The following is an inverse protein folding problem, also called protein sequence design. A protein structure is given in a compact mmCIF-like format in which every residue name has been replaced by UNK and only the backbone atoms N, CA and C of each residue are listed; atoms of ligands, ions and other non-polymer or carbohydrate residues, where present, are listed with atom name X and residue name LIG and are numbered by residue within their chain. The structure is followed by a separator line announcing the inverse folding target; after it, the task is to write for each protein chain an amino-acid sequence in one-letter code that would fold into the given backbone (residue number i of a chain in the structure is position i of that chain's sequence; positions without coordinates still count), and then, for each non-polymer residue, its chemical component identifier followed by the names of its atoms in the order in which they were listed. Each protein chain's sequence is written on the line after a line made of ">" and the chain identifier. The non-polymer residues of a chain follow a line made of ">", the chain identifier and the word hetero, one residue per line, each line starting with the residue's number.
data_IF_013765648947
#
_entry.id   IF_013765648947
#
_cell.length_a   1.000
_cell.length_b   1.000
_cell.length_c   1.000
_cell.angle_alpha   90.00
_cell.angle_beta   90.00
_cell.angle_gamma   90.00
#
_symmetry.space_group_name_H-M   'P 1'
#
loop_
_entity.id
_entity.type
_entity.pdbx_description
1 polymer ?
#
# COMPACT_ATOMS: atom_id res chain seq x y z
N UNK A 1 -36.18 -13.27 -16.22
CA UNK A 1 -34.75 -12.62 -17.10
C UNK A 1 -34.79 -11.30 -15.56
N UNK A 2 -33.33 -11.55 -15.17
CA UNK A 2 -33.35 -10.87 -13.99
C UNK A 2 -33.32 -9.38 -13.94
N UNK A 3 -34.45 -9.31 -12.82
CA UNK A 3 -34.79 -8.28 -12.64
C UNK A 3 -34.07 -7.43 -11.41
N UNK A 4 -33.11 -6.14 -11.76
CA UNK A 4 -32.66 -5.44 -11.07
C UNK A 4 -33.70 -3.86 -11.10
N UNK A 5 -34.50 -3.77 -10.15
CA UNK A 5 -35.66 -2.79 -10.11
C UNK A 5 -34.78 -1.50 -9.20
N UNK A 6 -34.80 -0.30 -10.06
CA UNK A 6 -34.19 1.02 -9.75
C UNK A 6 -33.79 1.46 -7.90
N UNK A 7 -34.87 0.44 -7.06
CA UNK A 7 -34.94 0.65 -5.63
C UNK A 7 -34.22 -0.37 -5.71
N UNK A 8 -33.05 -1.32 -6.18
CA UNK A 8 -32.38 -2.21 -5.66
C UNK A 8 -30.63 -1.53 -5.08
N UNK A 9 -30.33 -0.61 -6.12
CA UNK A 9 -29.59 0.41 -5.98
C UNK A 9 -28.95 0.65 -4.95
N UNK A 10 -30.16 1.41 -4.13
CA UNK A 10 -29.92 2.27 -2.75
C UNK A 10 -29.01 0.91 -1.78
N UNK A 11 -29.59 -0.48 -2.39
CA UNK A 11 -28.89 -1.15 -1.01
C UNK A 11 -27.13 -1.42 -1.01
N UNK A 12 -26.62 -1.30 -2.32
CA UNK A 12 -25.14 -0.82 -2.55
C UNK A 12 -24.06 0.13 -1.40
N UNK A 13 -25.11 1.30 -1.19
CA UNK A 13 -24.22 2.10 -0.51
C UNK A 13 -24.53 2.20 0.96
N UNK A 14 -25.86 1.09 0.89
CA UNK A 14 -26.40 1.20 2.17
C UNK A 14 -25.32 -0.19 2.63
N UNK A 15 -25.30 -1.25 2.29
CA UNK A 15 -24.09 -2.33 2.47
C UNK A 15 -23.04 -1.75 2.91
N UNK A 16 -22.33 -0.55 2.09
CA UNK A 16 -21.04 -0.48 2.45
C UNK A 16 -20.70 0.47 2.83
N UNK A 17 -21.88 1.58 3.60
CA UNK A 17 -21.97 1.96 4.66
C UNK A 17 -21.51 1.42 6.01
N UNK A 18 -22.63 0.66 6.30
CA UNK A 18 -22.67 -0.66 7.72
C UNK A 18 -21.24 -1.39 7.38
N UNK A 19 -20.57 -1.66 6.73
CA UNK A 19 -19.19 -2.61 6.29
C UNK A 19 -18.34 -1.53 7.10
N UNK A 20 -18.33 -0.37 6.57
CA UNK A 20 -17.39 0.62 6.69
C UNK A 20 -17.52 1.53 7.99
N UNK A 21 -18.77 0.66 8.69
CA UNK A 21 -19.10 1.76 10.19
C UNK A 21 -18.32 0.06 11.30
N UNK A 22 -18.11 -0.77 10.43
CA UNK A 22 -17.61 -2.27 11.06
C UNK A 22 -16.06 -2.44 11.21
N UNK A 23 -15.74 -1.82 9.80
CA UNK A 23 -14.29 -1.72 9.87
C UNK A 23 -13.83 -0.77 10.50
N UNK A 24 -14.67 0.51 11.03
CA UNK A 24 -14.09 1.23 11.97
C UNK A 24 -14.25 1.10 13.84
N UNK A 25 -15.04 0.16 13.67
CA UNK A 25 -15.06 -0.63 15.26
C UNK A 25 -13.78 -2.05 15.26
N UNK A 26 -12.81 -1.78 14.45
CA UNK A 26 -11.70 -2.74 14.38
C UNK A 26 -11.73 -4.02 13.76
N UNK A 27 -13.30 -4.25 12.80
CA UNK A 27 -13.21 -5.36 12.19
C UNK A 27 -11.38 -5.76 10.97
N UNK A 28 -10.80 -6.44 11.23
CA UNK A 28 -10.03 -6.56 10.25
C UNK A 28 -10.61 -6.90 8.72
N UNK A 29 -9.38 -5.68 7.91
CA UNK A 29 -10.04 -5.94 6.82
C UNK A 29 -10.52 -6.82 5.74
N UNK A 30 -9.71 -7.95 6.69
CA UNK A 30 -10.01 -9.46 5.42
C UNK A 30 -11.36 -9.91 5.79
N UNK A 31 -12.19 -9.51 6.71
CA UNK A 31 -13.45 -10.18 7.21
C UNK A 31 -14.21 -9.29 6.22
N UNK A 32 -14.04 -7.78 6.17
CA UNK A 32 -14.77 -6.46 5.10
C UNK A 32 -15.76 -7.80 4.15
N UNK A 33 -14.82 -8.49 3.08
CA UNK A 33 -16.03 -8.88 2.18
C UNK A 33 -16.55 -10.34 2.61
N UNK A 34 -16.21 -10.82 3.27
CA UNK A 34 -17.01 -11.98 4.10
C UNK A 34 -18.37 -11.03 4.30
N UNK A 35 -18.19 -9.82 5.32
CA UNK A 35 -19.46 -9.89 6.05
C UNK A 35 -20.06 -8.81 5.08
N UNK A 36 -19.55 -8.11 4.06
CA UNK A 36 -20.88 -7.62 2.42
C UNK A 36 -20.99 -8.72 2.02
N UNK A 37 -21.13 -9.92 2.05
CA UNK A 37 -21.24 -10.68 1.19
C UNK A 37 -22.71 -11.57 2.00
N UNK A 38 -22.22 -11.50 3.24
CA UNK A 38 -23.21 -12.14 3.99
C UNK A 38 -24.51 -11.39 3.77
N UNK A 39 -24.38 -10.20 4.76
CA UNK A 39 -25.08 -8.92 4.61
C UNK A 39 -26.01 -8.73 2.99
N UNK A 40 -25.54 -8.93 2.21
CA UNK A 40 -25.80 -8.76 0.37
C UNK A 40 -26.79 -9.61 0.18
N UNK A 41 -26.63 -11.05 0.77
CA UNK A 41 -27.62 -11.99 0.45
C UNK A 41 -28.64 -12.35 1.39
N UNK A 42 -28.25 -12.11 2.80
CA UNK A 42 -29.51 -11.75 3.88
C UNK A 42 -30.40 -10.60 3.28
N UNK A 43 -30.17 -9.42 2.94
CA UNK A 43 -30.87 -8.39 2.55
C UNK A 43 -31.63 -8.61 1.00
N UNK A 44 -31.16 -9.21 0.17
CA UNK A 44 -31.71 -9.74 -0.91
C UNK A 44 -32.93 -10.90 -0.48
N UNK A 45 -32.64 -11.53 0.70
CA UNK A 45 -33.02 -12.99 1.01
C UNK A 45 -34.24 -12.26 1.74
N UNK A 46 -34.87 -11.32 2.23
CA UNK A 46 -35.74 -10.27 2.68
C UNK A 46 -36.59 -9.28 2.03
N UNK A 47 -35.64 -8.72 1.36
CA UNK A 47 -36.38 -8.11 0.62
C UNK A 47 -36.76 -8.08 -0.86
N UNK A 48 -36.09 -9.07 -1.18
CA UNK A 48 -36.13 -9.43 -3.17
C UNK A 48 -37.32 -9.94 -2.82
N UNK A 49 -38.63 -9.64 -4.02
CA UNK A 49 -39.87 -10.26 -4.42
C UNK A 49 -39.75 -11.49 -5.44
N UNK A 50 -38.66 -11.67 -5.97
CA UNK A 50 -38.32 -12.92 -6.65
C UNK A 50 -38.59 -14.41 -6.17
N UNK A 51 -39.13 -15.09 -7.17
CA UNK A 51 -40.16 -16.70 -6.74
C UNK A 51 -39.00 -17.24 -6.56
N UNK A 52 -37.74 -17.47 -7.64
CA UNK A 52 -36.92 -18.24 -7.14
C UNK A 52 -35.38 -17.75 -6.27
N UNK A 53 -35.29 -19.03 -5.50
CA UNK A 53 -34.17 -18.60 -4.23
C UNK A 53 -33.27 -18.62 -4.96
N UNK A 54 -32.48 -19.55 -6.06
CA UNK A 54 -31.18 -19.45 -6.55
C UNK A 54 -30.65 -17.81 -7.02
N UNK A 55 -32.09 -17.61 -7.50
CA UNK A 55 -31.79 -15.72 -8.37
C UNK A 55 -31.97 -14.65 -7.37
N UNK A 56 -31.85 -15.39 -6.11
CA UNK A 56 -32.58 -14.37 -4.92
C UNK A 56 -31.00 -14.41 -4.22
N UNK A 57 -30.70 -15.33 -4.44
CA UNK A 57 -28.96 -15.54 -3.51
C UNK A 57 -28.06 -14.73 -4.43
N UNK A 58 -28.16 -14.83 -5.68
CA UNK A 58 -27.07 -14.59 -6.83
C UNK A 58 -27.54 -13.18 -6.70
N UNK A 59 -28.45 -12.40 -7.05
CA UNK A 59 -28.54 -10.97 -6.57
C UNK A 59 -28.28 -10.20 -5.35
N UNK A 60 -28.14 -11.00 -4.20
CA UNK A 60 -27.92 -10.75 -3.03
C UNK A 60 -25.72 -10.54 -3.21
N UNK A 61 -25.43 -11.79 -3.84
CA UNK A 61 -23.64 -11.91 -4.02
C UNK A 61 -23.17 -10.84 -5.14
N UNK A 62 -24.23 -10.39 -6.09
CA UNK A 62 -24.04 -9.69 -6.35
C UNK A 62 -23.29 -7.75 -5.74
N UNK A 63 -24.50 -7.56 -5.22
CA UNK A 63 -24.36 -6.72 -4.65
C UNK A 63 -23.58 -6.49 -2.96
N UNK A 64 -23.27 -7.35 -2.72
CA UNK A 64 -22.60 -7.66 -1.65
C UNK A 64 -20.96 -7.91 -1.91
N UNK A 65 -20.80 -8.38 -3.07
CA UNK A 65 -19.41 -8.42 -3.53
C UNK A 65 -19.22 -7.49 -4.48
N UNK A 66 -19.81 -6.42 -5.04
CA UNK A 66 -19.83 -5.21 -5.30
C UNK A 66 -19.58 -3.99 -4.63
N UNK A 67 -20.31 -4.21 -3.34
CA UNK A 67 -20.21 -3.10 -1.72
C UNK A 67 -18.71 -2.90 -1.55
N UNK A 68 -18.19 -4.52 -1.55
CA UNK A 68 -16.86 -4.60 -0.41
C UNK A 68 -15.77 -4.55 -1.50
N UNK A 69 -15.68 -3.86 -2.87
CA UNK A 69 -14.54 -3.21 -3.24
C UNK A 69 -13.15 -4.77 -3.79
N UNK A 70 -14.19 -5.87 -3.23
CA UNK A 70 -12.63 -7.24 -3.90
C UNK A 70 -11.69 -7.14 -4.12
N UNK A 71 -12.63 -6.22 -5.60
CA UNK A 71 -11.39 -6.14 -6.86
C UNK A 71 -9.97 -5.22 -6.62
N UNK A 72 -10.18 -4.30 -5.93
CA UNK A 72 -9.34 -2.84 -5.08
C UNK A 72 -8.23 -4.15 -4.53
N UNK A 73 -8.54 -4.88 -2.99
CA UNK A 73 -8.20 -6.14 -2.25
C UNK A 73 -6.98 -6.85 -3.25
N UNK A 74 -7.69 -7.52 -4.01
CA UNK A 74 -6.78 -8.21 -4.87
C UNK A 74 -5.82 -7.98 -5.45
N UNK A 75 -5.85 -6.36 -6.38
CA UNK A 75 -4.92 -5.89 -6.99
C UNK A 75 -3.49 -5.62 -5.69
N UNK A 76 -4.37 -4.84 -4.47
CA UNK A 76 -3.24 -4.64 -3.59
C UNK A 76 -2.29 -6.14 -3.18
N UNK A 77 -3.21 -7.35 -3.11
CA UNK A 77 -2.09 -8.55 -2.71
C UNK A 77 -1.01 -9.04 -3.76
N UNK A 78 -1.40 -8.54 -5.21
CA UNK A 78 -0.67 -9.41 -5.82
C UNK A 78 0.27 -7.79 -6.18
N UNK A 79 0.14 -6.84 -5.78
CA UNK A 79 1.29 -5.83 -6.09
C UNK A 79 2.22 -6.16 -4.95
N UNK A 80 1.76 -6.47 -3.82
CA UNK A 80 2.40 -7.02 -2.25
C UNK A 80 3.00 -7.77 -3.04
N UNK A 81 2.46 -8.83 -3.70
CA UNK A 81 3.48 -10.67 -3.74
C UNK A 81 4.64 -9.73 -4.41
N UNK A 82 4.41 -8.56 -5.76
CA UNK A 82 5.50 -8.87 -6.60
C UNK A 82 5.91 -7.51 -6.44
N UNK A 83 6.03 -6.54 -5.16
CA UNK A 83 6.79 -5.38 -4.56
C UNK A 83 7.53 -6.44 -3.30
N UNK A 84 7.73 -7.39 -2.82
CA UNK A 84 8.13 -8.29 -2.09
C UNK A 84 9.81 -8.42 -2.41
N UNK A 85 9.49 -8.10 -3.47
CA UNK A 85 10.77 -8.91 -5.14
C UNK A 85 11.81 -7.83 -5.20
N UNK A 86 11.34 -5.93 -4.82
CA UNK A 86 11.76 -4.76 -5.10
C UNK A 86 12.12 -4.11 -3.83
N UNK A 87 11.52 -4.81 -2.91
CA UNK A 87 12.16 -4.38 -1.59
C UNK A 87 13.27 -4.66 -1.40
N UNK A 88 13.65 -5.63 -2.01
CA UNK A 88 15.87 -5.79 -1.46
C UNK A 88 16.16 -5.23 -2.45
N UNK A 89 16.17 -5.17 -3.87
CA UNK A 89 16.18 -4.18 -5.09
C UNK A 89 16.27 -2.54 -4.11
N UNK A 90 15.46 -2.17 -3.39
CA UNK A 90 15.65 -0.76 -3.36
C UNK A 90 16.79 -0.51 -1.86
N UNK A 91 16.35 -1.26 -1.29
CA UNK A 91 17.57 -1.52 -0.29
C UNK A 91 19.07 -1.68 -0.64
N UNK A 92 19.72 -2.56 -1.59
CA UNK A 92 20.67 -2.75 -1.77
C UNK A 92 21.11 -1.65 -2.73
N UNK A 93 20.38 -1.01 -3.55
CA UNK A 93 20.74 0.29 -4.16
C UNK A 93 20.68 1.38 -3.27
N UNK A 94 19.81 1.67 -2.04
CA UNK A 94 20.29 2.60 -1.12
C UNK A 94 21.45 2.92 -0.48
N UNK A 95 21.75 1.24 0.18
CA UNK A 95 22.90 0.62 0.70
C UNK A 95 24.28 1.34 -0.20
N UNK A 96 24.24 0.88 -1.20
CA UNK A 96 25.62 1.49 -1.94
C UNK A 96 25.65 3.04 -2.27
N UNK A 97 24.51 3.35 -2.53
CA UNK A 97 24.46 4.99 -2.67
C UNK A 97 25.41 5.75 -1.58
N UNK A 98 24.72 5.13 -0.26
CA UNK A 98 25.31 6.14 1.16
C UNK A 98 26.54 5.30 1.03
N UNK A 99 27.07 4.67 0.76
CA UNK A 99 28.70 3.81 0.94
C UNK A 99 30.02 4.96 0.35
N UNK A 100 29.31 5.17 -0.33
CA UNK A 100 29.61 6.01 -1.82
C UNK A 100 30.40 7.45 -1.12
N UNK A 101 28.99 8.05 -0.42
CA UNK A 101 29.03 9.10 -0.16
C UNK A 101 30.06 9.35 0.94
N UNK A 102 30.18 8.08 2.41
CA UNK A 102 31.13 8.21 3.05
C UNK A 102 32.95 8.07 2.56
N UNK A 103 32.67 6.92 1.40
CA UNK A 103 34.44 7.57 0.82
C UNK A 103 34.60 8.46 0.76
N UNK A 104 34.04 9.23 -0.42
CA UNK A 104 34.04 10.49 -0.76
C UNK A 104 34.54 11.16 0.50
N UNK A 105 34.11 11.49 1.49
CA UNK A 105 34.18 12.23 2.45
C UNK A 105 35.51 11.84 3.11
N UNK A 106 35.77 10.96 2.98
CA UNK A 106 37.57 10.14 3.56
C UNK A 106 37.91 10.52 2.75
N UNK A 107 37.91 10.99 1.23
CA UNK A 107 39.04 11.20 0.28
C UNK A 107 39.43 12.70 0.07
N UNK A 108 38.53 13.52 0.61
CA UNK A 108 37.95 15.15 1.21
C UNK A 108 38.88 15.77 1.71
N UNK A 109 38.58 14.77 2.92
CA UNK A 109 39.43 14.91 4.68
C UNK A 109 41.03 14.75 4.51
N UNK A 110 41.17 13.89 3.85
CA UNK A 110 42.80 13.76 3.38
C UNK A 110 43.70 14.55 2.34
N UNK A 111 42.50 14.76 1.34
CA UNK A 111 43.06 15.89 0.52
C UNK A 111 43.07 17.11 1.25
N UNK A 112 42.41 17.35 2.46
CA UNK A 112 42.66 18.66 2.87
C UNK A 112 43.70 18.81 4.10
N UNK A 113 44.15 17.51 4.49
CA UNK A 113 45.14 17.52 5.45
C UNK A 113 46.46 17.90 4.73
N UNK A 114 46.67 16.75 3.38
CA UNK A 114 47.84 16.97 2.47
C UNK A 114 48.12 18.33 2.25
N UNK A 115 46.98 19.28 1.53
CA UNK A 115 47.40 20.38 1.65
C UNK A 115 47.65 21.30 2.77
N UNK A 116 47.22 20.95 3.89
CA UNK A 116 47.53 21.86 4.92
C UNK A 116 49.29 21.19 5.51
N UNK A 117 49.51 20.26 5.33
CA UNK A 117 50.90 19.86 5.51
C UNK A 117 52.03 20.56 4.71
N UNK A 118 51.39 20.62 3.51
CA UNK A 118 52.52 21.36 2.45
C UNK A 118 52.75 22.83 2.69
N UNK A 119 51.56 23.26 3.37
CA UNK A 119 51.89 24.67 3.32
C UNK A 119 52.55 24.71 4.49
N UNK A 120 52.75 24.30 5.96
CA UNK A 120 53.08 24.72 6.65
C UNK A 120 54.65 24.23 6.06
N UNK A 121 55.11 22.77 5.46
CA UNK A 121 56.10 23.08 5.43
C UNK A 121 56.88 24.11 4.92
N UNK A 122 55.95 24.44 3.82
CA UNK A 122 56.45 26.10 2.83
C UNK A 122 57.16 26.83 3.83
N UNK A 123 55.81 27.24 4.84
CA UNK A 123 56.28 28.30 5.47
C UNK A 123 57.51 28.06 6.68
N UNK A 124 58.13 26.78 6.89
CA UNK A 124 58.80 26.89 7.83
C UNK A 124 60.14 26.93 6.74
N UNK A 125 60.50 26.33 5.55
CA UNK A 125 61.57 26.24 4.59
C UNK A 125 61.97 28.30 4.82
N UNK A 126 60.98 29.41 4.52
CA UNK A 126 61.33 30.34 4.51
C UNK A 126 61.77 31.14 5.78
N UNK A 127 61.55 30.69 7.18
CA UNK A 127 62.00 31.06 7.98
C UNK A 127 63.52 30.67 8.65
N UNK A 128 64.21 29.55 7.70
CA UNK A 128 65.27 28.44 7.91
C UNK A 128 66.09 29.15 7.27
N UNK A 129 65.56 30.39 6.22
CA UNK A 129 66.55 31.40 5.12
C UNK A 129 66.51 33.04 5.16
N UNK A 130 66.51 33.21 6.63
CA UNK A 130 66.75 34.38 7.17
C UNK A 130 67.69 34.54 8.25
#
# INVERSE_FOLDING_TARGET
>A
MFNLNGNDMFFIPVITGIVSMLKSLGLKKTFAPLVSLVLGIILSLIFSTEPELKFRALKGMILGLSASGFYTNGKKAVTMINSDNNLDKQIEKQETDNNKIDVKKLDDEKDIELKLNNHINKEYEKIDKK
#
